data_IF_656486798354
#
_entry.id   IF_656486798354
#
_cell.length_a   1.000
_cell.length_b   1.000
_cell.length_c   1.000
_cell.angle_alpha   90.00
_cell.angle_beta   90.00
_cell.angle_gamma   90.00
#
_symmetry.space_group_name_H-M   'P 1'
#
loop_
_entity.id
_entity.type
_entity.pdbx_description
1 polymer ?
#
# COMPACT_ATOMS: atom_id res chain seq x y z
N UNK A 1 -9.29 -8.46 20.59
CA UNK A 1 -9.01 -8.83 18.93
C UNK A 1 -10.53 -8.84 18.91
N UNK A 2 -10.98 -7.95 18.40
CA UNK A 2 -12.28 -8.74 17.29
C UNK A 2 -12.36 -9.08 16.10
N UNK A 3 -13.02 -9.94 15.64
CA UNK A 3 -12.87 -10.88 14.17
C UNK A 3 -13.46 -9.63 13.43
N UNK A 4 -12.88 -9.11 12.18
CA UNK A 4 -13.40 -8.03 11.39
C UNK A 4 -14.69 -8.81 10.89
N UNK A 5 -15.05 -9.79 10.51
CA UNK A 5 -16.70 -9.88 10.45
C UNK A 5 -17.11 -9.98 11.71
N UNK A 6 -16.98 -9.56 12.69
CA UNK A 6 -18.19 -9.48 13.72
C UNK A 6 -18.03 -7.61 13.62
N UNK A 7 -17.13 -6.83 12.78
CA UNK A 7 -17.29 -5.84 12.71
C UNK A 7 -18.63 -5.40 10.99
N UNK A 8 -18.19 -5.92 10.28
CA UNK A 8 -18.79 -6.38 8.80
C UNK A 8 -20.20 -6.51 9.18
N UNK A 9 -21.00 -7.84 10.64
CA UNK A 9 -22.01 -8.07 11.18
C UNK A 9 -22.38 -6.67 11.70
N UNK A 10 -21.42 -5.68 12.73
CA UNK A 10 -22.31 -4.46 13.02
C UNK A 10 -22.79 -3.87 12.34
N UNK A 11 -21.99 -3.21 11.08
CA UNK A 11 -22.24 -2.31 10.27
C UNK A 11 -23.66 -2.68 9.17
N UNK A 12 -23.96 -4.05 9.21
CA UNK A 12 -25.10 -4.31 8.30
C UNK A 12 -24.69 -3.61 7.00
N UNK A 13 -23.61 -3.75 6.47
CA UNK A 13 -23.05 -3.46 4.79
C UNK A 13 -23.72 -4.75 4.18
N UNK A 14 -24.14 -4.30 3.39
CA UNK A 14 -24.39 -5.29 1.93
C UNK A 14 -23.24 -6.05 1.93
N UNK A 15 -22.82 -7.57 1.84
CA UNK A 15 -21.99 -8.75 1.01
C UNK A 15 -22.20 -8.43 -0.65
N UNK A 16 -20.68 -8.42 -0.85
CA UNK A 16 -20.46 -8.61 -2.49
C UNK A 16 -19.42 -9.64 -2.54
N UNK A 17 -19.69 -10.45 -3.73
CA UNK A 17 -18.41 -11.25 -3.91
C UNK A 17 -17.59 -10.42 -4.93
N UNK A 18 -17.67 -9.35 -4.95
CA UNK A 18 -17.33 -8.51 -6.44
C UNK A 18 -16.44 -7.38 -5.89
N UNK A 19 -16.72 -7.27 -4.31
CA UNK A 19 -15.63 -5.93 -3.93
C UNK A 19 -15.80 -6.48 -2.46
N UNK A 20 -14.68 -5.85 -1.65
CA UNK A 20 -14.72 -5.68 0.15
C UNK A 20 -16.00 -4.87 0.75
N UNK A 21 -16.52 -5.60 1.61
CA UNK A 21 -17.87 -4.61 1.99
C UNK A 21 -17.35 -3.23 3.09
N UNK A 22 -15.98 -3.19 3.50
CA UNK A 22 -15.74 -2.07 4.13
C UNK A 22 -14.98 -0.75 3.60
N UNK A 23 -14.08 -1.95 3.15
CA UNK A 23 -12.57 -1.00 2.54
C UNK A 23 -11.86 -1.30 1.07
N UNK A 24 -11.65 -0.44 0.41
CA UNK A 24 -11.03 -1.03 -1.00
C UNK A 24 -9.80 -1.00 -1.03
N UNK A 25 -9.26 -0.36 -0.41
CA UNK A 25 -7.82 -0.13 -0.23
C UNK A 25 -6.72 -0.91 0.99
N UNK A 26 -5.91 -1.58 0.80
CA UNK A 26 -5.43 -2.30 1.95
C UNK A 26 -3.96 -1.50 2.20
N UNK A 27 -3.69 -0.62 3.18
CA UNK A 27 -2.05 -0.68 3.82
C UNK A 27 -1.64 -1.28 4.40
N UNK A 28 -0.16 -2.01 4.04
CA UNK A 28 0.19 -2.93 5.18
C UNK A 28 1.81 -2.27 4.96
N UNK A 29 2.33 -1.99 6.38
CA UNK A 29 3.30 -1.56 7.13
C UNK A 29 4.03 -2.75 7.81
N UNK A 30 4.57 -4.24 8.02
CA UNK A 30 5.10 -4.61 8.87
C UNK A 30 6.03 -4.11 9.47
N UNK A 31 6.20 -4.42 11.27
CA UNK A 31 7.59 -4.12 11.68
C UNK A 31 8.61 -4.90 11.35
N UNK A 32 9.54 -4.27 11.19
CA UNK A 32 10.90 -4.38 10.77
C UNK A 32 11.30 -5.50 11.15
N UNK A 33 10.69 -6.35 13.19
CA UNK A 33 11.39 -7.56 13.07
C UNK A 33 10.21 -8.48 12.57
N UNK A 34 9.65 -8.51 12.37
CA UNK A 34 8.50 -9.24 11.85
C UNK A 34 8.29 -9.96 10.44
N UNK A 35 9.11 -8.82 9.49
CA UNK A 35 9.96 -9.20 8.11
C UNK A 35 11.20 -10.07 8.00
N UNK A 36 11.96 -9.85 8.77
CA UNK A 36 13.20 -10.56 9.12
C UNK A 36 13.01 -12.41 9.77
N UNK A 37 12.19 -12.45 10.31
CA UNK A 37 11.48 -13.94 10.47
C UNK A 37 10.57 -14.47 9.61
N UNK A 38 10.47 -13.68 8.25
CA UNK A 38 9.46 -14.41 7.35
C UNK A 38 10.03 -14.72 6.38
N UNK A 39 11.02 -14.44 6.18
CA UNK A 39 12.27 -14.28 4.39
C UNK A 39 13.21 -15.03 4.99
N UNK A 40 13.76 -15.44 6.32
CA UNK A 40 14.55 -16.63 6.87
C UNK A 40 14.03 -18.06 6.32
N UNK A 41 12.71 -18.61 5.71
CA UNK A 41 12.65 -19.50 5.63
C UNK A 41 12.45 -19.31 4.09
N UNK A 42 12.69 -18.53 2.95
CA UNK A 42 12.43 -18.52 1.61
C UNK A 42 13.51 -18.68 1.04
N UNK A 43 14.25 -20.01 0.26
CA UNK A 43 15.30 -20.25 -0.49
C UNK A 43 15.59 -19.17 -1.67
N UNK A 44 16.47 -18.53 -1.66
CA UNK A 44 16.89 -17.51 -2.90
C UNK A 44 17.30 -18.44 -4.04
N UNK A 45 16.73 -17.97 -5.20
CA UNK A 45 16.58 -18.40 -6.32
C UNK A 45 16.55 -17.57 -7.19
N UNK A 46 17.05 -16.49 -7.14
CA UNK A 46 17.56 -15.16 -7.74
C UNK A 46 17.03 -14.66 -8.67
N UNK A 47 15.64 -15.02 -8.90
CA UNK A 47 14.41 -13.81 -8.88
C UNK A 47 14.18 -12.76 -8.06
N UNK A 48 14.87 -11.70 -7.92
CA UNK A 48 14.36 -10.67 -7.49
C UNK A 48 12.81 -9.96 -7.06
N UNK A 49 11.81 -10.48 -6.89
CA UNK A 49 10.57 -10.22 -6.54
C UNK A 49 9.70 -11.26 -6.44
N UNK A 50 9.99 -12.30 -4.96
CA UNK A 50 9.16 -13.10 -4.62
C UNK A 50 8.60 -12.44 -3.11
N UNK A 51 7.66 -11.75 -3.15
CA UNK A 51 7.24 -10.86 -2.15
C UNK A 51 6.16 -12.13 -1.60
N UNK A 52 6.43 -12.65 -0.61
CA UNK A 52 5.81 -13.63 0.26
C UNK A 52 4.65 -12.29 0.75
N UNK A 53 3.42 -12.48 0.16
CA UNK A 53 1.87 -12.01 0.65
C UNK A 53 1.88 -12.22 1.68
N UNK A 54 1.82 -11.31 2.22
CA UNK A 54 1.86 -11.39 3.63
C UNK A 54 0.10 -11.80 3.80
N UNK A 55 0.27 -13.38 4.08
CA UNK A 55 -1.75 -13.74 4.31
C UNK A 55 -2.27 -13.17 5.59
N UNK A 56 -2.54 -11.94 5.85
CA UNK A 56 -3.23 -10.83 6.36
C UNK A 56 -4.13 -12.08 6.21
N UNK A 57 -5.04 -12.68 7.39
CA UNK A 57 -6.42 -13.03 7.36
C UNK A 57 -7.68 -12.25 7.29
N UNK A 58 -7.40 -11.26 6.32
CA UNK A 58 -8.80 -10.44 5.92
C UNK A 58 -9.18 -10.64 4.87
N UNK A 59 -8.56 -11.85 4.06
CA UNK A 59 -8.99 -12.40 2.69
C UNK A 59 -7.89 -12.53 1.71
N UNK A 60 -7.82 -13.20 0.72
CA UNK A 60 -6.69 -13.19 -0.62
C UNK A 60 -6.80 -11.72 -0.75
N UNK A 61 -5.54 -11.46 -1.51
CA UNK A 61 -5.21 -10.06 -2.68
C UNK A 61 -6.27 -9.76 -3.60
N UNK A 62 -6.61 -10.63 -4.32
CA UNK A 62 -7.74 -10.66 -4.81
C UNK A 62 -9.00 -10.07 -4.59
N UNK A 63 -8.95 -9.76 -3.08
CA UNK A 63 -10.41 -9.37 -2.67
C UNK A 63 -10.59 -7.55 -2.44
N UNK A 64 -9.27 -6.93 -2.68
CA UNK A 64 -8.86 -5.49 -2.62
C UNK A 64 -8.89 -4.99 -3.89
N UNK A 65 -9.67 -3.61 -4.12
CA UNK A 65 -8.58 -2.99 -5.84
C UNK A 65 -7.43 -2.50 -5.31
N UNK A 66 -6.89 -2.16 -4.54
CA UNK A 66 -5.90 -1.88 -4.34
C UNK A 66 -4.80 -2.44 -2.68
N UNK A 67 -4.45 -2.90 -2.90
CA UNK A 67 -3.05 -2.90 -1.41
C UNK A 67 -1.85 -2.76 -1.72
N UNK A 68 -1.46 -1.73 -0.68
CA UNK A 68 -0.02 -1.15 -0.86
C UNK A 68 0.55 -1.68 0.21
N UNK A 69 2.06 -2.10 -0.26
CA UNK A 69 2.80 -2.34 1.37
C UNK A 69 3.89 -1.72 1.34
N UNK A 70 4.68 -1.60 2.51
CA UNK A 70 5.50 -0.60 2.72
C UNK A 70 6.56 -1.72 3.53
N UNK A 71 7.69 -1.78 3.26
CA UNK A 71 8.80 -2.30 4.23
C UNK A 71 10.25 -1.49 4.47
N UNK A 72 10.94 -1.10 5.29
CA UNK A 72 12.41 -0.91 5.52
C UNK A 72 13.23 -1.56 4.74
N UNK A 73 13.88 -1.06 3.89
CA UNK A 73 15.22 -1.07 3.40
C UNK A 73 16.41 -1.47 3.96
N UNK A 74 16.70 -2.60 3.64
CA UNK A 74 18.35 -2.93 3.88
C UNK A 74 18.08 -4.07 5.46
N UNK A 75 17.05 -4.60 5.40
CA UNK A 75 16.49 -6.06 5.96
C UNK A 75 17.16 -7.37 5.79
N UNK A 76 17.10 -7.03 4.37
CA UNK A 76 17.57 -8.89 4.40
C UNK A 76 19.24 -8.37 3.39
N UNK A 77 19.92 -7.11 3.37
CA UNK A 77 21.09 -7.32 3.35
C UNK A 77 22.23 -6.92 4.93
N UNK A 78 21.31 -7.47 5.75
CA UNK A 78 22.28 -7.14 7.43
C UNK A 78 23.35 -6.05 7.37
N UNK A 79 23.09 -4.85 6.44
CA UNK A 79 23.23 -3.74 6.41
C UNK A 79 22.83 -2.39 7.30
N UNK A 80 23.58 -1.63 8.40
CA UNK A 80 22.48 -0.53 8.88
C UNK A 80 21.73 -0.18 8.09
N UNK A 81 20.19 0.18 8.68
CA UNK A 81 19.23 0.55 8.09
C UNK A 81 19.68 1.95 7.56
N UNK A 82 19.53 2.32 6.53
CA UNK A 82 19.34 3.36 5.70
C UNK A 82 18.24 4.81 5.70
N UNK A 83 17.97 4.20 6.27
CA UNK A 83 16.43 4.71 6.71
C UNK A 83 15.14 4.96 5.58
N UNK A 84 15.67 4.55 4.73
CA UNK A 84 14.88 4.05 3.55
C UNK A 84 13.76 3.35 3.53
N UNK A 85 12.28 3.40 2.53
CA UNK A 85 11.55 3.04 2.90
C UNK A 85 11.01 1.88 1.25
N UNK A 86 11.02 0.98 0.98
CA UNK A 86 10.51 0.40 0.05
C UNK A 86 9.22 -0.24 -0.11
N UNK A 87 8.82 -0.15 -1.17
CA UNK A 87 7.00 -0.79 -1.44
C UNK A 87 6.63 -0.96 -2.94
N UNK A 88 5.77 -2.12 -2.34
CA UNK A 88 4.80 -2.45 -3.65
C UNK A 88 3.20 -2.32 -3.88
N UNK A 89 3.34 -1.99 -4.58
CA UNK A 89 1.38 -2.18 -5.10
C UNK A 89 0.84 -3.25 -5.63
N UNK A 90 0.41 -3.99 -5.75
CA UNK A 90 -0.74 -4.50 -6.21
C UNK A 90 -2.42 -4.53 -6.54
N UNK A 91 -2.86 -4.54 -7.50
CA UNK A 91 -4.01 -3.81 -7.63
C UNK A 91 -4.68 -4.37 -8.93
N UNK A 92 -5.95 -4.25 -8.89
CA UNK A 92 -6.90 -5.29 -9.98
C UNK A 92 -6.44 -4.29 -11.22
N UNK A 93 -5.94 -5.41 -12.42
CA UNK A 93 -6.28 -4.57 -13.83
C UNK A 93 -7.40 -4.05 -14.49
N UNK A 94 -8.16 -4.48 -13.79
CA UNK A 94 -9.65 -4.32 -14.39
C UNK A 94 -10.14 -2.72 -14.13
N UNK A 95 -9.59 -2.17 -13.06
CA UNK A 95 -10.07 -1.43 -12.71
C UNK A 95 -8.70 -0.21 -12.93
N UNK A 96 -7.63 -0.42 -12.64
CA UNK A 96 -6.16 0.27 -12.84
C UNK A 96 -5.43 -0.01 -13.99
N UNK A 97 -4.74 0.92 -14.73
CA UNK A 97 -3.66 0.35 -15.62
C UNK A 97 -2.56 0.89 -14.98
N UNK A 98 -1.43 -0.02 -15.83
CA UNK A 98 -0.20 0.75 -15.12
C UNK A 98 0.40 2.44 -15.26
N UNK A 99 -0.45 2.87 -16.08
CA UNK A 99 -0.20 4.36 -15.98
C UNK A 99 -0.99 5.14 -15.36
N UNK A 100 -1.84 4.50 -14.94
CA UNK A 100 -2.63 5.18 -13.62
C UNK A 100 -2.00 4.88 -12.51
N UNK A 101 -1.21 3.70 -12.51
CA UNK A 101 -0.74 3.24 -10.92
C UNK A 101 0.57 4.29 -10.82
N UNK A 102 1.19 4.15 -11.80
CA UNK A 102 2.44 5.22 -11.87
C UNK A 102 2.34 6.23 -11.29
N UNK A 103 1.44 6.78 -11.66
CA UNK A 103 0.76 8.30 -11.45
C UNK A 103 0.40 7.87 -9.72
N UNK A 104 -0.67 7.53 -9.23
CA UNK A 104 -0.82 7.18 -8.38
C UNK A 104 0.31 7.39 -7.13
N UNK A 105 1.23 6.37 -7.64
CA UNK A 105 2.73 6.02 -7.17
C UNK A 105 3.28 7.16 -6.67
N UNK A 106 3.64 8.23 -7.91
CA UNK A 106 4.41 9.18 -8.11
C UNK A 106 3.45 10.46 -7.13
N UNK A 107 2.10 10.26 -6.99
CA UNK A 107 1.18 11.49 -6.38
C UNK A 107 1.09 11.00 -4.85
N UNK A 108 1.59 10.02 -4.19
CA UNK A 108 1.88 9.44 -3.05
C UNK A 108 3.63 9.65 -2.44
N UNK A 109 4.11 9.47 -3.05
CA UNK A 109 5.39 10.14 -2.90
C UNK A 109 5.83 11.62 -2.93
N UNK A 110 4.95 12.29 -3.69
CA UNK A 110 4.87 13.68 -3.20
C UNK A 110 4.16 14.17 -2.12
N UNK A 111 3.29 13.66 -1.78
CA UNK A 111 2.15 13.99 -0.69
C UNK A 111 3.09 13.66 0.43
N UNK A 112 4.08 12.26 0.72
CA UNK A 112 4.75 11.95 1.80
C UNK A 112 6.29 13.20 1.63
N UNK A 113 6.76 13.17 0.60
CA UNK A 113 7.70 14.26 0.83
C UNK A 113 7.09 15.85 1.12
N UNK A 114 5.99 16.28 0.94
CA UNK A 114 5.59 17.47 1.33
C UNK A 114 5.55 17.74 2.53
N UNK A 115 4.50 16.22 3.05
CA UNK A 115 4.51 16.18 4.49
C UNK A 115 5.87 16.19 5.88
N UNK A 116 6.94 15.90 4.88
CA UNK A 116 8.30 15.58 5.40
C UNK A 116 9.07 17.17 5.58
N UNK A 117 8.48 17.83 4.64
CA UNK A 117 8.76 19.30 4.65
C UNK A 117 8.45 20.29 5.73
N UNK A 118 6.91 19.97 5.72
CA UNK A 118 5.73 20.81 6.80
C UNK A 118 5.41 19.68 7.68
N UNK A 119 5.99 19.41 8.38
CA UNK A 119 4.92 18.60 9.30
C UNK A 119 3.77 18.69 10.46
N UNK A 120 3.89 20.35 10.20
CA UNK A 120 3.07 20.78 10.83
C UNK A 120 1.61 21.42 10.13
N UNK A 121 1.68 21.56 8.79
CA UNK A 121 0.61 21.82 7.38
C UNK A 121 -0.58 21.00 7.84
N UNK A 122 -1.54 21.30 7.69
CA UNK A 122 -3.06 20.79 7.39
C UNK A 122 -2.72 20.12 6.03
N UNK A 123 -3.40 18.17 6.11
CA UNK A 123 -3.12 17.33 5.03
C UNK A 123 -3.81 18.08 4.03
N UNK A 124 -5.17 18.55 4.00
CA UNK A 124 -5.96 19.70 2.78
C UNK A 124 -4.96 20.07 2.03
N UNK A 125 -3.84 21.03 3.10
CA UNK A 125 -3.03 21.99 2.17
C UNK A 125 -1.33 21.20 1.69
N UNK A 126 -1.29 20.14 1.74
CA UNK A 126 -0.28 19.04 0.89
C UNK A 126 -0.55 18.81 -0.31
N UNK A 127 0.26 19.20 -1.48
CA UNK A 127 0.24 18.92 -2.47
C UNK A 127 -0.10 17.52 -3.06
N UNK A 128 -1.07 16.77 -3.36
CA UNK A 128 -1.12 15.59 -3.69
C UNK A 128 -0.08 15.30 -5.26
N UNK A 129 -0.74 16.09 -6.63
CA UNK A 129 -0.28 16.68 -7.80
C UNK A 129 1.23 17.16 -7.72
N UNK A 130 1.89 16.67 -8.45
CA UNK A 130 3.23 17.87 -8.63
C UNK A 130 2.61 19.05 -10.14
N UNK A 131 3.34 20.07 -9.66
CA UNK A 131 2.79 21.10 -10.64
C UNK A 131 2.86 20.85 -12.04
N UNK A 132 3.41 20.20 -12.42
CA UNK A 132 3.49 19.75 -13.91
C UNK A 132 2.38 18.50 -14.44
N UNK A 133 1.91 17.84 -13.15
CA UNK A 133 1.04 16.86 -13.43
C UNK A 133 -0.31 17.56 -13.55
N UNK A 134 -0.21 18.83 -12.79
CA UNK A 134 -1.80 19.60 -12.75
C UNK A 134 -2.30 20.21 -14.58
N UNK A 135 -2.59 19.18 -15.10
CA UNK A 135 -3.56 19.74 -16.50
C UNK A 135 -4.86 19.83 -15.61
N UNK A 136 -5.42 21.07 -15.91
CA UNK A 136 -7.23 21.39 -15.57
C UNK A 136 -7.94 19.76 -15.75
N UNK A 137 -8.15 19.09 -14.70
CA UNK A 137 -9.04 17.87 -14.92
C UNK A 137 -10.57 18.39 -14.52
N UNK A 138 -10.59 19.70 -15.26
CA UNK A 138 -12.13 20.03 -14.94
C UNK A 138 -12.50 21.04 -16.45
N UNK A 139 -13.32 19.82 -16.72
CA UNK A 139 -14.80 20.46 -17.77
C UNK A 139 -15.72 19.07 -18.20
N UNK A 140 -16.45 18.95 -17.50
CA UNK A 140 -17.20 18.24 -17.82
C UNK A 140 -18.79 18.64 -17.37
#
# INVERSE_FOLDING_TARGET
>A
EVPFARVVDALRVERSSAYNPVFQVLFVMPDAQLVADIDAGAADDGSRLNGRVLELNVGSPATFDLVMELRPEGILSGEDHTGNVMGCLTYNEDLFDVDAMAAMTAHFVNLLTSAMEVPAAPAANLPLMQERDRSPVLNA
#
